data_IF_994835717914
#
_entry.id   IF_994835717914
#
_cell.length_a   1.000
_cell.length_b   1.000
_cell.length_c   1.000
_cell.angle_alpha   90.00
_cell.angle_beta   90.00
_cell.angle_gamma   90.00
#
_symmetry.space_group_name_H-M   'P 1'
#
loop_
_entity.id
_entity.type
_entity.pdbx_description
1 polymer ?
#
# COMPACT_ATOMS: atom_id res chain seq x y z
N UNK A 1 -5.61 22.83 -23.66
CA UNK A 1 -6.02 22.55 -22.48
C UNK A 1 -5.64 20.68 -22.39
N UNK A 2 -4.27 20.34 -22.00
CA UNK A 2 -3.78 18.54 -22.35
C UNK A 2 -4.76 18.85 -21.20
N UNK A 3 -5.65 17.35 -20.88
CA UNK A 3 -6.44 17.29 -19.68
C UNK A 3 -4.57 15.76 -19.48
N UNK A 4 -4.53 16.22 -18.18
CA UNK A 4 -3.35 15.54 -18.13
C UNK A 4 -4.14 14.39 -17.04
N UNK A 5 -4.03 13.63 -17.78
CA UNK A 5 -4.21 12.22 -17.44
C UNK A 5 -3.96 11.74 -16.44
N UNK A 6 -4.35 10.78 -15.37
CA UNK A 6 -3.69 10.19 -14.07
C UNK A 6 -2.17 9.71 -14.84
N UNK A 7 -0.96 9.98 -14.55
CA UNK A 7 0.07 9.10 -15.30
C UNK A 7 -0.02 7.82 -15.01
N UNK A 8 -0.42 7.19 -15.47
CA UNK A 8 -0.27 5.39 -15.21
C UNK A 8 1.06 5.08 -14.58
N UNK A 9 1.01 4.98 -13.84
CA UNK A 9 3.12 5.23 -13.58
C UNK A 9 3.48 3.94 -14.35
N UNK A 10 4.60 4.09 -15.58
CA UNK A 10 5.31 2.90 -15.77
C UNK A 10 5.77 1.89 -15.03
N UNK A 11 5.18 0.20 -15.19
CA UNK A 11 5.66 -0.76 -14.87
C UNK A 11 6.87 -0.62 -13.52
N UNK A 12 8.26 0.33 -14.09
CA UNK A 12 8.98 0.57 -12.74
C UNK A 12 9.07 1.42 -12.02
N UNK A 13 8.61 2.81 -12.19
CA UNK A 13 8.18 3.57 -11.43
C UNK A 13 6.90 2.82 -10.28
N UNK A 14 6.40 2.03 -10.94
CA UNK A 14 5.41 1.49 -9.67
C UNK A 14 6.32 0.26 -8.74
N UNK A 15 7.36 -0.22 -9.82
CA UNK A 15 8.16 -1.36 -9.16
C UNK A 15 9.12 -0.47 -8.17
N UNK A 16 9.45 0.85 -8.00
CA UNK A 16 10.15 1.57 -7.43
C UNK A 16 9.24 2.02 -5.82
N UNK A 17 8.05 2.56 -6.23
CA UNK A 17 6.94 2.77 -5.10
C UNK A 17 6.59 1.63 -4.55
N UNK A 18 6.46 0.64 -5.22
CA UNK A 18 6.51 -0.94 -4.12
C UNK A 18 7.31 -1.27 -3.54
N UNK A 19 8.61 -0.93 -3.53
CA UNK A 19 9.65 -1.14 -3.04
C UNK A 19 9.96 -0.14 -1.56
N UNK A 20 10.08 1.09 -1.89
CA UNK A 20 9.74 2.34 -1.01
C UNK A 20 8.65 1.90 -0.02
N UNK A 21 7.39 1.47 -0.36
CA UNK A 21 6.57 1.38 0.36
C UNK A 21 6.85 -0.38 1.11
N UNK A 22 7.01 -1.31 0.24
CA UNK A 22 7.32 -2.61 1.54
C UNK A 22 8.60 -1.90 2.44
N UNK A 23 9.74 -1.20 2.46
CA UNK A 23 10.49 -0.75 3.28
C UNK A 23 9.78 -0.11 4.07
N UNK A 24 9.16 0.92 3.95
CA UNK A 24 8.52 1.42 5.06
C UNK A 24 7.51 0.69 5.49
N UNK A 25 6.61 -0.53 5.54
CA UNK A 25 6.03 -1.34 5.72
C UNK A 25 6.02 -2.72 5.72
N UNK A 26 6.87 -3.07 6.03
CA UNK A 26 7.13 -4.46 6.55
C UNK A 26 6.15 -5.61 6.69
N UNK A 27 5.23 -5.33 6.96
CA UNK A 27 3.99 -6.03 7.33
C UNK A 27 2.57 -5.59 6.21
N UNK A 28 3.07 -4.95 5.32
CA UNK A 28 1.97 -4.81 4.14
C UNK A 28 2.31 -5.56 2.64
N UNK A 29 1.15 -6.00 1.94
CA UNK A 29 1.76 -6.17 0.66
C UNK A 29 0.96 -5.58 -0.39
N UNK A 30 2.20 -4.73 -1.48
CA UNK A 30 1.66 -4.04 -2.38
C UNK A 30 1.32 -4.95 -3.90
N UNK A 31 0.22 -4.36 -4.30
CA UNK A 31 -0.51 -4.64 -5.24
C UNK A 31 -0.81 -3.69 -6.26
N UNK A 32 -0.25 -3.64 -7.69
CA UNK A 32 -0.61 -2.69 -8.53
C UNK A 32 -1.28 -3.17 -9.89
N UNK A 33 -2.40 -2.73 -9.99
CA UNK A 33 -3.28 -3.11 -11.20
C UNK A 33 -2.88 -2.35 -12.18
N UNK A 34 -2.84 -3.16 -13.17
CA UNK A 34 -2.74 -2.44 -14.52
C UNK A 34 -3.79 -1.40 -15.09
N UNK A 35 -4.84 -1.71 -14.26
CA UNK A 35 -5.86 -0.53 -14.84
C UNK A 35 -5.57 0.66 -14.06
N UNK A 36 -4.39 1.15 -13.18
CA UNK A 36 -3.95 2.08 -12.75
C UNK A 36 -4.50 2.01 -11.11
N UNK A 37 -4.54 1.30 -10.36
CA UNK A 37 -5.85 1.01 -9.37
C UNK A 37 -4.10 0.57 -8.35
N UNK A 38 -4.07 0.82 -7.21
CA UNK A 38 -3.20 0.31 -6.15
C UNK A 38 -4.01 -0.54 -5.14
N UNK A 39 -3.54 -1.38 -4.80
CA UNK A 39 -4.05 -2.11 -3.47
C UNK A 39 -2.71 -2.55 -2.26
N UNK A 40 -3.16 -2.47 -1.26
CA UNK A 40 -2.11 -2.71 -0.26
C UNK A 40 -3.07 -3.72 0.93
N UNK A 41 -2.89 -4.97 0.94
CA UNK A 41 -2.84 -5.48 1.80
C UNK A 41 -2.15 -5.79 3.07
N UNK A 42 -2.69 -5.70 4.53
CA UNK A 42 -1.57 -6.13 5.38
C UNK A 42 -1.82 -7.84 5.63
N UNK A 43 -0.28 -7.96 5.68
CA UNK A 43 -0.37 -9.59 6.27
C UNK A 43 -0.43 -9.58 7.80
N UNK A 44 -0.80 -10.52 8.24
CA UNK A 44 -1.01 -11.08 9.37
C UNK A 44 0.38 -10.93 10.40
N UNK A 45 0.40 -10.01 11.01
CA UNK A 45 1.56 -9.64 11.63
C UNK A 45 1.67 -11.09 12.61
N UNK A 46 2.99 -11.77 13.27
CA UNK A 46 2.99 -12.24 14.14
C UNK A 46 3.34 -11.27 15.60
N UNK A 47 2.37 -11.81 16.30
CA UNK A 47 2.69 -11.17 17.73
C UNK A 47 4.08 -12.07 18.48
N UNK A 48 4.45 -11.27 19.44
CA UNK A 48 5.52 -12.06 20.00
C UNK A 48 5.31 -13.56 20.68
N UNK A 49 4.09 -13.58 21.00
CA UNK A 49 3.73 -15.52 20.99
C UNK A 49 3.64 -16.39 19.47
N UNK A 50 3.75 -15.98 18.37
CA UNK A 50 3.68 -16.48 17.30
C UNK A 50 2.57 -16.75 16.75
N UNK A 51 1.39 -15.68 17.22
CA UNK A 51 0.10 -15.77 16.54
C UNK A 51 0.20 -14.78 15.79
N UNK A 52 -0.46 -15.21 14.63
CA UNK A 52 -1.07 -14.40 13.24
C UNK A 52 -2.16 -13.36 14.15
N UNK A 53 -1.61 -12.19 14.20
CA UNK A 53 -2.96 -11.40 15.03
C UNK A 53 -3.42 -10.25 14.03
N UNK A 54 -4.20 -9.82 13.30
CA UNK A 54 -4.58 -8.68 12.87
C UNK A 54 -4.49 -7.38 13.40
N UNK A 55 -3.49 -6.35 13.68
CA UNK A 55 -3.21 -5.58 14.47
C UNK A 55 -3.98 -4.45 13.52
N UNK A 56 -5.33 -3.67 13.92
CA UNK A 56 -5.80 -2.51 13.51
C UNK A 56 -7.17 -3.49 12.66
N UNK A 57 -8.19 -2.59 12.37
CA UNK A 57 -9.55 -3.07 11.79
C UNK A 57 -9.58 -2.68 10.17
N UNK A 58 -8.18 -1.79 9.68
CA UNK A 58 -8.08 -1.80 8.36
C UNK A 58 -7.11 -2.86 7.97
N UNK A 59 -8.10 -3.81 6.89
CA UNK A 59 -6.67 -4.77 6.31
C UNK A 59 -6.48 -4.55 4.88
N UNK A 60 -7.31 -4.10 4.17
CA UNK A 60 -7.90 -3.52 2.81
C UNK A 60 -7.35 -2.36 2.68
N UNK A 61 -6.25 -1.58 1.89
CA UNK A 61 -6.63 -0.53 1.53
C UNK A 61 -6.37 0.18 -0.15
N UNK A 62 -7.34 0.20 -1.01
CA UNK A 62 -7.49 1.04 -2.33
C UNK A 62 -7.69 1.93 -2.66
N UNK A 63 -6.47 2.30 -3.47
CA UNK A 63 -6.17 3.68 -3.83
C UNK A 63 -6.28 3.44 -5.30
N UNK A 64 -6.15 4.47 -6.17
CA UNK A 64 -6.19 5.18 -7.49
C UNK A 64 -4.62 5.28 -7.47
N UNK A 65 -4.18 6.14 -6.52
CA UNK A 65 -3.00 6.65 -6.64
C UNK A 65 -1.91 6.03 -5.77
N UNK A 66 -0.64 6.06 -5.68
CA UNK A 66 0.39 5.60 -5.15
C UNK A 66 0.35 6.60 -3.44
N UNK A 67 0.91 8.12 -3.74
CA UNK A 67 0.70 8.96 -3.03
C UNK A 67 -0.27 8.68 -1.44
N UNK A 68 -1.92 8.63 -2.39
CA UNK A 68 -2.69 8.54 -1.19
C UNK A 68 -3.00 7.07 -0.84
N UNK A 69 -2.30 5.93 -1.09
CA UNK A 69 -2.13 4.38 -0.67
C UNK A 69 -1.28 5.01 0.27
N UNK A 70 0.16 5.24 0.07
CA UNK A 70 0.63 5.84 1.02
C UNK A 70 0.39 6.78 2.53
N UNK A 71 -0.01 8.06 2.02
CA UNK A 71 -0.98 8.40 3.69
C UNK A 71 -2.02 7.74 4.26
N UNK A 72 -2.79 6.96 3.44
CA UNK A 72 -3.93 6.45 3.95
C UNK A 72 -2.81 4.69 4.62
N UNK A 73 -2.22 4.40 4.43
CA UNK A 73 -0.92 3.80 5.29
C UNK A 73 -0.93 4.63 6.28
N UNK A 74 0.09 5.38 6.32
CA UNK A 74 0.55 6.24 7.65
C UNK A 74 -0.91 6.67 8.24
N UNK A 75 -1.55 6.73 7.87
CA UNK A 75 -2.91 6.79 9.23
C UNK A 75 -2.94 5.70 9.97
N UNK A 76 -3.06 4.22 9.33
CA UNK A 76 -3.09 2.91 9.65
C UNK A 76 -2.22 2.42 11.31
N UNK A 77 -1.08 3.08 10.45
CA UNK A 77 -0.04 2.75 10.99
C UNK A 77 0.53 3.57 12.10
N UNK A 78 -0.12 4.80 11.95
CA UNK A 78 0.17 5.73 12.81
C UNK A 78 -0.05 5.58 14.35
N UNK A 79 -1.95 4.40 14.43
CA UNK A 79 -2.68 4.10 14.96
C UNK A 79 -2.73 2.92 15.92
N UNK A 80 -1.15 2.03 15.28
CA UNK A 80 -1.02 1.07 15.89
C UNK A 80 0.02 0.84 16.97
#
# INVERSE_FOLDING_TARGET
>A
MVCRMPQTPTSHEAEESKRALQEEFPGWSFIFSSAGRWWAMKDLERDERGRLVKRGAVSDLDADTADELRAELRRVAVVS
#
